data_IF_349650606774
#
_entry.id   IF_349650606774
#
_cell.length_a   1.000
_cell.length_b   1.000
_cell.length_c   1.000
_cell.angle_alpha   90.00
_cell.angle_beta   90.00
_cell.angle_gamma   90.00
#
_symmetry.space_group_name_H-M   'P 1'
#
loop_
_entity.id
_entity.type
_entity.pdbx_description
1 polymer ?
#
# COMPACT_ATOMS: atom_id res chain seq x y z
N UNK A 1 -12.30 -18.92 11.47
CA UNK A 1 -11.25 -18.28 11.23
C UNK A 1 -11.36 -17.13 12.51
N UNK A 2 -10.86 -17.27 13.29
CA UNK A 2 -10.53 -15.79 14.62
C UNK A 2 -9.54 -14.81 13.26
N UNK A 3 -10.60 -13.38 13.29
CA UNK A 3 -9.90 -12.66 12.92
C UNK A 3 -8.89 -12.10 13.76
N UNK A 4 -7.79 -12.55 13.87
CA UNK A 4 -6.49 -11.71 14.50
C UNK A 4 -6.23 -10.15 14.02
N UNK A 5 -7.15 -9.29 14.29
CA UNK A 5 -6.66 -7.91 14.94
C UNK A 5 -5.46 -7.80 15.29
N UNK A 6 -4.47 -8.32 13.96
CA UNK A 6 -2.86 -7.49 15.03
C UNK A 6 -2.70 -6.11 14.72
N UNK A 7 -2.51 -5.37 15.25
CA UNK A 7 -2.86 -3.43 15.39
C UNK A 7 -1.04 -3.66 14.46
N UNK A 8 -1.00 -2.58 13.59
CA UNK A 8 -0.04 -2.61 12.38
C UNK A 8 1.47 -2.62 13.86
N UNK A 9 1.14 -1.89 14.74
CA UNK A 9 2.99 -2.08 15.76
C UNK A 9 2.95 -3.70 15.65
N UNK A 10 2.43 -4.60 16.30
CA UNK A 10 2.22 -5.69 16.15
C UNK A 10 3.06 -6.60 14.92
N UNK A 11 2.20 -6.31 13.43
CA UNK A 11 3.06 -6.73 12.26
C UNK A 11 4.35 -6.68 11.58
N UNK A 12 4.71 -5.55 12.66
CA UNK A 12 6.24 -4.47 12.65
C UNK A 12 6.93 -5.70 13.06
N UNK A 13 6.59 -6.07 14.59
CA UNK A 13 7.49 -6.98 15.01
C UNK A 13 7.30 -8.23 14.51
N UNK A 14 6.24 -8.63 14.17
CA UNK A 14 6.38 -9.83 13.59
C UNK A 14 7.32 -10.40 11.57
N UNK A 15 7.08 -9.12 11.02
CA UNK A 15 7.77 -9.11 9.66
C UNK A 15 9.51 -8.89 10.50
N UNK A 16 10.02 -8.44 11.24
CA UNK A 16 11.49 -8.53 11.40
C UNK A 16 11.47 -7.22 11.00
N UNK A 17 11.27 -5.85 10.00
CA UNK A 17 11.43 -4.82 9.18
C UNK A 17 10.88 -3.95 9.93
N UNK A 18 11.52 -2.37 9.64
CA UNK A 18 11.76 -0.97 10.13
C UNK A 18 10.08 -0.88 9.37
N UNK A 19 9.66 -0.22 10.86
CA UNK A 19 8.29 0.94 10.31
C UNK A 19 7.86 1.16 9.28
N UNK A 20 9.11 1.78 8.79
CA UNK A 20 8.88 3.06 7.79
C UNK A 20 8.75 1.49 6.43
N UNK A 21 9.48 0.81 6.25
CA UNK A 21 9.48 -0.21 4.87
C UNK A 21 8.61 -0.73 5.00
N UNK A 22 7.40 -1.23 6.10
CA UNK A 22 6.28 -1.72 5.98
C UNK A 22 5.03 -0.47 5.48
N UNK A 23 5.39 0.54 5.83
CA UNK A 23 4.30 1.63 5.61
C UNK A 23 4.60 1.84 4.20
N UNK A 24 5.98 2.24 3.33
CA UNK A 24 6.12 2.17 2.28
C UNK A 24 5.34 1.10 1.24
N UNK A 25 5.42 -0.01 1.94
CA UNK A 25 5.22 -1.16 1.21
C UNK A 25 3.42 -1.24 1.20
N UNK A 26 2.31 -0.89 2.45
CA UNK A 26 0.59 -0.50 2.47
C UNK A 26 0.36 0.05 1.23
N UNK A 27 1.02 1.57 0.99
CA UNK A 27 -0.10 2.02 -0.13
C UNK A 27 0.22 1.35 -1.86
N UNK A 28 1.44 0.60 -1.84
CA UNK A 28 1.77 -0.22 -3.29
C UNK A 28 0.98 -1.20 -2.78
N UNK A 29 0.82 -2.32 -1.70
CA UNK A 29 0.05 -3.24 -1.89
C UNK A 29 -1.86 -2.66 -1.80
N UNK A 30 -2.61 -1.77 -0.96
CA UNK A 30 -3.98 -1.49 -1.40
C UNK A 30 -4.08 -0.70 -2.75
N UNK A 31 -3.08 -0.28 -3.38
CA UNK A 31 -3.41 0.15 -4.85
C UNK A 31 -3.20 -1.15 -5.75
N UNK A 32 -2.48 -2.28 -5.51
CA UNK A 32 -2.55 -3.48 -6.27
C UNK A 32 -3.94 -4.35 -6.20
N UNK A 33 -4.22 -3.82 -4.77
CA UNK A 33 -5.47 -4.80 -4.27
C UNK A 33 -7.05 -4.02 -5.18
N UNK A 34 -6.89 -2.63 -4.75
CA UNK A 34 -8.05 -1.46 -5.51
C UNK A 34 -7.67 -1.43 -7.22
N UNK A 35 -6.71 -1.69 -7.47
CA UNK A 35 -5.91 -1.51 -9.07
C UNK A 35 -5.08 -1.80 -9.46
N UNK A 36 -4.87 -3.21 -9.82
CA UNK A 36 -3.28 -3.70 -9.70
C UNK A 36 -2.95 -3.12 -11.62
N UNK A 37 -3.93 -2.71 -12.36
CA UNK A 37 -3.35 -1.94 -13.60
C UNK A 37 -2.86 -0.43 -13.41
N UNK A 38 -3.47 0.56 -12.42
CA UNK A 38 -2.62 1.39 -11.95
C UNK A 38 -1.53 1.24 -11.82
N UNK A 39 -1.26 0.47 -10.69
CA UNK A 39 0.33 -0.17 -10.14
C UNK A 39 0.91 -0.53 -11.19
N UNK A 40 0.44 -1.11 -12.36
CA UNK A 40 1.45 -1.41 -13.54
C UNK A 40 2.34 -0.26 -14.20
N UNK A 41 0.97 0.79 -14.38
CA UNK A 41 1.47 1.85 -15.11
C UNK A 41 2.41 2.99 -14.46
N UNK A 42 2.26 2.78 -13.01
CA UNK A 42 2.89 3.84 -12.39
C UNK A 42 4.10 2.72 -12.38
N UNK A 43 4.37 1.65 -12.23
CA UNK A 43 5.83 0.92 -12.34
C UNK A 43 6.20 1.28 -14.11
N UNK A 44 5.74 0.98 -14.88
CA UNK A 44 5.96 1.42 -16.15
C UNK A 44 6.46 3.44 -16.45
N UNK A 45 6.06 3.70 -15.86
CA UNK A 45 6.08 5.04 -15.78
C UNK A 45 7.61 5.61 -15.72
N UNK A 46 8.70 4.64 -15.27
CA UNK A 46 9.25 5.04 -14.30
C UNK A 46 10.34 6.13 -14.59
N UNK A 47 10.83 7.33 -13.67
CA UNK A 47 11.37 8.26 -13.09
C UNK A 47 11.57 7.83 -11.78
N UNK A 48 10.54 6.80 -11.07
CA UNK A 48 10.98 6.48 -9.80
C UNK A 48 12.17 5.39 -9.17
N UNK A 49 12.88 6.14 -8.44
CA UNK A 49 14.44 5.45 -8.49
C UNK A 49 14.44 4.77 -6.71
N UNK A 50 13.23 4.94 -6.49
CA UNK A 50 13.45 4.19 -4.78
C UNK A 50 11.92 3.78 -4.50
N UNK A 51 11.77 3.18 -3.87
CA UNK A 51 10.64 2.45 -3.03
C UNK A 51 9.46 3.50 -2.26
N UNK A 52 10.73 4.12 -1.48
CA UNK A 52 9.38 5.92 -1.21
C UNK A 52 9.07 6.49 -2.59
N UNK A 53 9.61 6.74 -3.47
CA UNK A 53 8.58 7.11 -4.68
C UNK A 53 7.61 6.47 -5.37
N UNK A 54 8.16 5.34 -5.24
CA UNK A 54 6.73 4.56 -5.50
C UNK A 54 5.91 4.14 -4.60
N UNK A 55 6.06 4.66 -3.69
CA UNK A 55 4.85 4.36 -2.50
C UNK A 55 4.12 5.80 -2.61
N UNK A 56 5.13 7.22 -2.88
CA UNK A 56 4.16 8.66 -2.89
C UNK A 56 3.58 8.56 -3.75
N UNK A 57 3.59 7.95 -5.21
CA UNK A 57 2.87 7.85 -6.42
C UNK A 57 1.42 6.92 -6.03
N UNK A 58 2.32 6.10 -5.75
CA UNK A 58 0.83 5.14 -5.01
C UNK A 58 -0.06 5.68 -3.90
N UNK A 59 0.23 6.57 -2.85
CA UNK A 59 -0.38 7.30 -2.20
C UNK A 59 -1.15 8.41 -3.17
N UNK A 60 -0.60 8.73 -3.78
CA UNK A 60 -1.22 10.09 -5.03
C UNK A 60 -2.44 9.24 -5.80
N UNK A 61 -2.15 8.69 -6.19
CA UNK A 61 -3.37 7.71 -7.05
C UNK A 61 -4.51 7.10 -6.12
N UNK A 62 -4.21 6.54 -5.33
CA UNK A 62 -5.10 5.93 -3.89
C UNK A 62 -6.22 7.24 -3.18
N UNK A 63 -5.69 8.05 -3.24
CA UNK A 63 -6.50 9.29 -3.26
C UNK A 63 -8.27 9.61 -4.18
N UNK A 64 -7.58 8.79 -5.51
CA UNK A 64 -9.09 9.06 -6.34
C UNK A 64 -9.75 7.54 -5.94
N UNK A 65 -9.34 6.49 -5.10
CA UNK A 65 -9.96 5.36 -4.75
C UNK A 65 -10.69 5.24 -3.19
N UNK A 66 -10.33 6.36 -2.84
CA UNK A 66 -11.17 6.56 -1.54
C UNK A 66 -12.69 6.29 -1.21
N UNK A 67 -13.63 6.60 -2.30
CA UNK A 67 -14.50 5.78 -1.85
C UNK A 67 -15.01 4.58 -2.07
N UNK A 68 -13.92 4.18 -3.18
CA UNK A 68 -14.14 2.56 -3.24
C UNK A 68 -13.52 1.98 -2.13
N UNK A 69 -12.28 2.43 -1.69
CA UNK A 69 -12.01 2.06 -0.42
C UNK A 69 -12.87 2.03 0.59
N UNK A 70 -13.62 2.71 1.01
CA UNK A 70 -14.53 2.72 1.92
C UNK A 70 -15.72 1.48 2.09
N UNK A 71 -15.73 1.50 0.54
CA UNK A 71 -16.95 0.37 0.72
C UNK A 71 -16.01 -1.08 0.57
N UNK A 72 -15.07 -1.32 0.83
CA UNK A 72 -14.24 -2.22 0.64
C UNK A 72 -13.53 -2.48 2.06
N UNK A 73 -14.00 -1.36 3.51
CA UNK A 73 -13.66 -1.84 4.59
C UNK A 73 -14.92 -1.98 5.51
N UNK A 74 -15.91 -2.01 4.99
CA UNK A 74 -17.09 -3.00 5.26
C UNK A 74 -16.94 -4.16 4.77
#
# INVERSE_FOLDING_TARGET
>A
MKENRCSMACTFRFAGCPQSTLRDFVAIAELKKVDSRELDLILRDQGATSERDLEVACRKRLQRYIPVMTNMRR
#
